data_IF_399316194313
#
_entry.id   IF_399316194313
#
_cell.length_a   1.000
_cell.length_b   1.000
_cell.length_c   1.000
_cell.angle_alpha   90.00
_cell.angle_beta   90.00
_cell.angle_gamma   90.00
#
_symmetry.space_group_name_H-M   'P 1'
#
loop_
_entity.id
_entity.type
_entity.pdbx_description
1 polymer ?
#
# COMPACT_ATOMS: atom_id res chain seq x y z
N UNK A 1 17.74 -11.93 1.45
CA UNK A 1 17.29 -12.10 0.31
C UNK A 1 18.83 -11.61 -0.64
N UNK A 2 19.08 -10.94 -0.82
CA UNK A 2 20.51 -10.02 -1.24
C UNK A 2 21.23 -10.90 -1.29
N UNK A 3 21.80 -11.05 0.02
CA UNK A 3 23.06 -12.38 0.35
C UNK A 3 22.68 -13.43 0.03
N UNK A 4 21.63 -14.25 -0.56
CA UNK A 4 21.03 -15.45 -0.68
C UNK A 4 21.39 -15.18 -2.26
N UNK A 5 21.21 -14.47 -3.08
CA UNK A 5 21.72 -14.04 -4.68
C UNK A 5 23.07 -14.22 -4.78
N UNK A 6 23.58 -13.58 -3.93
CA UNK A 6 25.74 -13.78 -4.11
C UNK A 6 26.04 -14.85 -3.78
N UNK A 7 25.39 -15.75 -2.81
CA UNK A 7 25.70 -17.21 -2.46
C UNK A 7 25.75 -17.68 -3.41
N UNK A 8 24.31 -17.96 -3.93
CA UNK A 8 23.67 -19.15 -4.58
C UNK A 8 24.57 -18.67 -6.21
N UNK A 9 24.73 -17.52 -6.94
CA UNK A 9 25.74 -16.76 -8.12
C UNK A 9 27.32 -17.63 -7.85
N UNK A 10 27.56 -17.60 -6.53
CA UNK A 10 29.19 -18.13 -5.87
C UNK A 10 28.86 -19.76 -6.12
N UNK A 11 28.07 -20.42 -6.28
CA UNK A 11 27.83 -22.19 -6.59
C UNK A 11 27.60 -22.23 -4.78
N UNK A 12 27.39 -21.26 -3.62
CA UNK A 12 27.25 -22.00 -2.45
C UNK A 12 26.13 -21.84 -2.26
N UNK A 13 25.24 -23.24 -2.70
CA UNK A 13 23.86 -23.27 -2.76
C UNK A 13 23.13 -23.69 -0.79
N UNK A 14 23.74 -24.01 -0.18
CA UNK A 14 23.49 -24.31 1.17
C UNK A 14 23.84 -23.35 1.93
N UNK A 15 24.79 -22.38 1.48
CA UNK A 15 24.57 -21.11 2.41
C UNK A 15 23.28 -19.73 1.53
N UNK A 16 23.13 -20.01 0.21
CA UNK A 16 22.09 -19.31 -0.19
C UNK A 16 20.94 -19.72 0.42
N UNK A 17 20.33 -20.92 0.87
CA UNK A 17 19.20 -21.26 1.66
C UNK A 17 19.46 -20.49 3.01
N UNK A 18 20.57 -20.80 3.81
CA UNK A 18 20.33 -19.91 4.83
C UNK A 18 20.33 -18.82 5.21
N UNK A 19 20.55 -17.91 3.93
CA UNK A 19 20.36 -16.45 4.11
C UNK A 19 18.55 -16.45 3.55
N UNK A 20 18.44 -17.04 2.98
CA UNK A 20 16.83 -17.21 2.48
C UNK A 20 16.10 -17.40 3.51
N UNK A 21 16.28 -18.53 4.50
CA UNK A 21 15.47 -19.11 5.94
C UNK A 21 15.58 -18.02 6.67
N UNK A 22 17.28 -16.93 7.22
CA UNK A 22 16.82 -15.90 8.59
C UNK A 22 16.32 -14.55 7.30
N UNK A 23 16.48 -14.21 6.33
CA UNK A 23 15.44 -13.03 5.18
C UNK A 23 14.04 -13.03 5.56
N UNK A 24 13.83 -14.35 5.68
CA UNK A 24 12.43 -14.60 5.65
C UNK A 24 12.14 -15.02 7.24
N UNK A 25 13.23 -14.76 7.92
CA UNK A 25 12.41 -14.90 9.53
C UNK A 25 12.75 -13.39 9.90
N UNK A 26 13.48 -12.70 9.66
CA UNK A 26 13.69 -10.91 10.27
C UNK A 26 12.31 -10.54 9.59
N UNK A 27 12.34 -10.34 8.69
CA UNK A 27 11.32 -9.75 7.63
C UNK A 27 10.59 -10.61 6.69
N UNK A 28 9.40 -11.34 6.88
CA UNK A 28 8.83 -12.27 6.45
C UNK A 28 8.07 -11.07 5.07
N UNK A 29 7.51 -9.86 5.41
CA UNK A 29 7.06 -9.20 4.24
C UNK A 29 8.01 -8.31 3.50
N UNK A 30 8.94 -7.87 3.89
CA UNK A 30 9.98 -7.31 2.87
C UNK A 30 10.79 -8.05 2.18
N UNK A 31 11.32 -9.96 2.41
CA UNK A 31 11.88 -11.02 2.15
C UNK A 31 10.57 -11.14 0.82
N UNK A 32 8.90 -11.28 0.92
CA UNK A 32 7.98 -11.32 -0.51
C UNK A 32 8.17 -10.52 -0.94
N UNK A 33 8.19 -9.20 -1.08
CA UNK A 33 8.29 -8.11 -1.88
C UNK A 33 9.51 -8.28 -2.52
N UNK A 34 10.83 -8.47 -2.35
CA UNK A 34 12.04 -8.55 -2.88
C UNK A 34 11.45 -9.97 -3.84
N UNK A 35 10.98 -10.90 -3.55
CA UNK A 35 11.27 -12.01 -4.09
C UNK A 35 10.13 -12.08 -5.43
N UNK A 36 9.00 -11.53 -5.29
CA UNK A 36 7.69 -11.88 -6.30
C UNK A 36 7.30 -10.69 -6.40
N UNK A 37 8.08 -9.39 -6.34
CA UNK A 37 7.74 -7.79 -6.91
C UNK A 37 8.71 -7.54 -8.19
N UNK A 38 8.53 -7.94 -8.95
CA UNK A 38 9.60 -7.70 -10.07
C UNK A 38 10.19 -6.70 -10.30
N UNK A 39 9.13 -5.54 -10.02
CA UNK A 39 9.77 -3.87 -9.50
C UNK A 39 10.96 -3.39 -8.73
N UNK A 40 10.12 -4.12 -7.78
CA UNK A 40 11.31 -4.14 -6.18
C UNK A 40 12.70 -4.82 -6.43
N UNK A 41 13.02 -6.00 -7.36
CA UNK A 41 14.12 -6.69 -7.20
C UNK A 41 14.39 -7.32 -8.17
N UNK A 42 14.23 -6.25 -9.32
CA UNK A 42 14.66 -7.35 -10.82
C UNK A 42 15.42 -8.55 -10.55
N UNK A 43 16.70 -7.81 -10.04
CA UNK A 43 17.99 -8.55 -10.01
C UNK A 43 17.66 -9.99 -9.55
N UNK A 44 16.37 -10.81 -9.24
CA UNK A 44 16.25 -11.82 -9.02
C UNK A 44 15.60 -12.55 -9.98
N UNK A 45 15.41 -11.79 -11.04
CA UNK A 45 14.53 -12.51 -12.53
C UNK A 45 15.79 -13.57 -13.13
N UNK A 46 16.77 -13.52 -12.94
CA UNK A 46 18.41 -14.06 -13.88
C UNK A 46 17.83 -15.86 -12.39
N UNK A 47 17.54 -15.75 -11.56
CA UNK A 47 17.24 -16.96 -10.58
C UNK A 47 15.68 -17.86 -9.89
N UNK A 48 14.93 -16.98 -10.90
CA UNK A 48 13.33 -17.10 -10.70
C UNK A 48 13.24 -18.51 -11.49
N UNK A 49 13.99 -19.28 -12.59
CA UNK A 49 13.88 -19.95 -13.15
C UNK A 49 14.94 -21.57 -12.74
N UNK A 50 15.26 -21.28 -12.21
CA UNK A 50 16.48 -21.81 -11.36
C UNK A 50 15.97 -23.16 -10.14
N UNK A 51 16.78 -23.96 -9.42
CA UNK A 51 16.65 -24.48 -8.36
C UNK A 51 16.73 -23.62 -7.33
N UNK A 52 17.40 -22.03 -6.57
CA UNK A 52 16.71 -21.41 -6.01
C UNK A 52 15.48 -21.28 -6.31
N UNK A 53 14.47 -20.70 -7.06
CA UNK A 53 13.28 -20.60 -6.88
C UNK A 53 12.29 -21.97 -6.17
N UNK A 54 12.95 -22.94 -6.14
CA UNK A 54 12.02 -23.78 -5.26
C UNK A 54 12.65 -23.84 -4.24
N UNK A 55 13.51 -23.77 -3.78
CA UNK A 55 13.95 -22.97 -2.21
C UNK A 55 13.14 -22.28 -1.77
N UNK A 56 13.34 -20.81 -2.40
CA UNK A 56 12.72 -19.71 -1.89
C UNK A 56 11.17 -20.33 -2.10
N UNK A 57 10.11 -21.04 -2.71
CA UNK A 57 8.75 -21.14 -2.75
C UNK A 57 8.99 -22.31 -1.12
N UNK A 58 9.73 -23.35 -1.17
CA UNK A 58 9.46 -24.41 0.11
C UNK A 58 9.36 -23.52 1.41
N UNK A 59 10.90 -22.24 1.43
CA UNK A 59 11.13 -21.76 2.67
C UNK A 59 9.57 -20.67 2.73
N UNK A 60 8.97 -20.03 2.03
CA UNK A 60 8.08 -19.40 2.25
C UNK A 60 6.36 -20.32 2.61
N UNK A 61 6.30 -21.57 2.04
CA UNK A 61 5.66 -22.40 2.32
C UNK A 61 6.18 -22.85 3.88
N UNK A 62 6.68 -23.02 4.37
CA UNK A 62 7.08 -23.47 5.83
C UNK A 62 6.60 -22.34 6.80
N UNK A 63 7.12 -21.28 6.37
CA UNK A 63 6.67 -20.08 6.94
C UNK A 63 4.94 -19.42 7.20
N UNK A 64 5.09 -19.72 6.40
CA UNK A 64 3.08 -19.76 5.65
C UNK A 64 2.25 -20.69 7.03
N UNK A 65 2.76 -22.28 6.74
CA UNK A 65 2.40 -23.21 8.04
C UNK A 65 2.37 -22.68 8.98
N UNK A 66 3.69 -22.27 9.42
CA UNK A 66 3.80 -22.14 11.17
C UNK A 66 3.92 -20.28 11.34
N UNK A 67 3.02 -19.68 10.37
CA UNK A 67 2.56 -18.70 10.61
C UNK A 67 0.51 -19.30 10.82
N UNK A 68 0.14 -20.07 10.48
CA UNK A 68 -0.84 -20.52 10.18
C UNK A 68 -1.83 -19.46 9.10
N UNK A 69 -1.50 -19.13 7.83
CA UNK A 69 -1.97 -18.32 7.17
C UNK A 69 -3.28 -18.74 6.53
N UNK A 70 -4.16 -18.28 6.34
CA UNK A 70 -5.26 -18.40 5.27
C UNK A 70 -4.48 -18.60 3.71
N UNK A 71 -3.97 -19.55 3.36
CA UNK A 71 -3.26 -19.55 1.93
C UNK A 71 -4.59 -19.45 0.86
N UNK A 72 -5.60 -19.93 1.04
CA UNK A 72 -6.56 -19.43 0.02
C UNK A 72 -6.95 -17.99 -0.04
N UNK A 73 -7.22 -17.32 1.08
CA UNK A 73 -7.93 -15.94 1.06
C UNK A 73 -6.38 -15.58 0.57
N UNK A 74 -5.63 -15.25 0.95
CA UNK A 74 -4.37 -14.78 0.80
C UNK A 74 -4.05 -14.44 -0.73
N UNK A 75 -4.02 -15.41 -1.40
CA UNK A 75 -4.08 -15.37 -2.71
C UNK A 75 -5.46 -14.73 -3.49
N UNK A 76 -6.52 -15.17 -2.98
CA UNK A 76 -7.47 -14.67 -3.20
C UNK A 76 -7.13 -12.86 -3.27
N UNK A 77 -6.91 -12.09 -1.91
CA UNK A 77 -6.56 -10.88 -1.90
C UNK A 77 -5.63 -10.32 -2.65
N UNK A 78 -4.64 -11.11 -3.21
CA UNK A 78 -3.46 -10.81 -3.62
C UNK A 78 -4.18 -10.34 -5.51
N UNK A 79 -4.83 -11.20 -5.61
CA UNK A 79 -5.67 -11.14 -7.35
C UNK A 79 -6.41 -9.69 -7.22
N UNK A 80 -7.44 -9.99 -6.47
CA UNK A 80 -8.12 -8.34 -6.16
C UNK A 80 -7.37 -7.20 -5.79
N UNK A 81 -6.14 -7.25 -5.12
CA UNK A 81 -4.98 -6.05 -5.11
C UNK A 81 -4.51 -6.15 -6.63
N UNK A 82 -4.46 -7.01 -7.26
CA UNK A 82 -3.65 -6.93 -8.83
C UNK A 82 -4.75 -5.99 -10.00
N UNK A 83 -6.21 -6.34 -9.29
CA UNK A 83 -6.90 -6.05 -10.75
C UNK A 83 -7.74 -4.59 -10.32
N UNK A 84 -7.73 -4.27 -8.85
CA UNK A 84 -7.37 -2.55 -8.63
C UNK A 84 -6.57 -1.64 -8.95
N UNK A 85 -5.40 -2.47 -8.76
CA UNK A 85 -4.02 -2.03 -9.15
C UNK A 85 -3.39 -1.75 -10.47
N UNK A 86 -3.30 -2.54 -11.04
CA UNK A 86 -3.05 -2.27 -12.51
C UNK A 86 -3.44 -1.54 -13.65
N UNK A 87 -4.58 -1.35 -13.91
CA UNK A 87 -5.66 -0.10 -14.10
C UNK A 87 -4.91 1.10 -13.68
N UNK A 88 -4.56 1.54 -12.55
CA UNK A 88 -4.00 2.37 -12.24
C UNK A 88 -2.91 2.97 -11.87
N UNK A 89 -1.72 2.01 -12.51
CA UNK A 89 -0.50 2.22 -12.75
C UNK A 89 -0.58 2.68 -14.49
N UNK A 90 -1.61 2.72 -14.89
CA UNK A 90 -1.57 3.72 -16.49
C UNK A 90 -1.53 4.56 -16.61
N UNK A 91 -2.37 5.37 -15.13
CA UNK A 91 -3.12 6.87 -15.42
C UNK A 91 -1.95 7.67 -15.87
N UNK A 92 -0.64 7.82 -14.91
CA UNK A 92 0.00 9.02 -15.37
C UNK A 92 0.76 8.99 -16.71
N UNK A 93 1.05 7.84 -17.08
CA UNK A 93 1.11 7.74 -18.86
C UNK A 93 0.00 8.14 -19.85
N UNK A 94 -0.77 8.08 -19.38
CA UNK A 94 -2.17 8.14 -20.44
C UNK A 94 -2.58 9.79 -20.39
N UNK A 95 -1.85 9.93 -18.64
CA UNK A 95 -2.16 11.61 -19.18
C UNK A 95 -0.96 11.93 -19.97
N UNK A 96 -0.24 11.89 -19.87
CA UNK A 96 0.90 12.64 -20.38
C UNK A 96 0.87 12.36 -22.22
N UNK A 97 0.59 11.04 -21.97
CA UNK A 97 0.08 11.11 -23.76
C UNK A 97 -1.18 11.53 -24.47
N UNK A 98 -1.98 11.55 -24.08
CA UNK A 98 -3.67 11.78 -24.53
C UNK A 98 -4.09 13.24 -23.79
N UNK A 99 -3.96 13.54 -22.66
CA UNK A 99 -4.33 14.05 -21.66
C UNK A 99 -5.37 13.81 -21.06
N UNK A 100 -5.78 14.38 -19.40
CA UNK A 100 -6.30 13.86 -18.38
C UNK A 100 -8.17 13.69 -18.96
N UNK A 101 -8.55 14.95 -19.77
CA UNK A 101 -10.18 14.64 -20.34
C UNK A 101 -10.53 13.88 -21.23
N UNK A 102 -8.89 13.11 -21.74
CA UNK A 102 -9.45 12.76 -22.90
C UNK A 102 -10.52 10.64 -22.88
N UNK A 103 -10.41 10.60 -24.13
CA UNK A 103 -11.21 9.51 -24.32
C UNK A 103 -10.86 8.26 -23.84
N UNK A 104 -9.95 7.82 -23.79
CA UNK A 104 -8.85 7.04 -23.26
C UNK A 104 -8.60 7.11 -21.62
N UNK A 105 -8.66 8.03 -21.19
CA UNK A 105 -8.73 8.59 -19.49
C UNK A 105 -9.87 8.10 -19.35
N UNK A 106 -10.74 8.74 -19.92
CA UNK A 106 -12.81 8.13 -19.96
C UNK A 106 -12.55 6.28 -19.38
N UNK A 107 -12.49 5.98 -20.79
CA UNK A 107 -12.43 4.69 -20.78
C UNK A 107 -11.93 3.68 -19.27
N UNK A 108 -10.68 4.29 -18.91
CA UNK A 108 -9.86 3.76 -18.50
C UNK A 108 -10.43 3.88 -16.77
N UNK A 109 -11.61 5.14 -16.41
CA UNK A 109 -12.33 5.50 -15.10
C UNK A 109 -13.59 4.56 -14.77
N UNK A 110 -14.12 4.25 -16.59
CA UNK A 110 -15.58 3.23 -16.68
C UNK A 110 -14.48 2.04 -16.22
N UNK A 111 -13.79 1.34 -16.18
CA UNK A 111 -12.82 0.26 -16.31
C UNK A 111 -12.91 -0.22 -14.71
N UNK A 112 -12.10 1.28 -14.52
CA UNK A 112 -11.97 1.27 -12.88
C UNK A 112 -12.52 0.82 -11.98
N UNK A 113 -14.01 1.75 -12.38
CA UNK A 113 -15.45 2.07 -11.60
C UNK A 113 -15.86 0.62 -11.78
N UNK A 114 -15.97 0.26 -12.62
CA UNK A 114 -16.40 -1.26 -12.49
C UNK A 114 -15.64 -2.12 -11.76
N UNK A 115 -14.73 -2.21 -11.84
CA UNK A 115 -13.46 -2.95 -11.25
C UNK A 115 -13.65 -2.94 -9.29
N UNK A 116 -13.73 -1.95 -9.15
CA UNK A 116 -13.75 -1.11 -7.92
C UNK A 116 -15.46 -1.70 -7.24
N UNK A 117 -16.32 -1.96 -7.92
CA UNK A 117 -17.68 -1.94 -7.56
C UNK A 117 -17.42 -3.90 -7.14
N UNK A 118 -17.06 -4.49 -8.35
CA UNK A 118 -16.58 -6.07 -8.06
C UNK A 118 -16.37 -6.29 -6.79
N UNK A 119 -14.91 -5.97 -6.51
CA UNK A 119 -13.75 -6.21 -5.72
C UNK A 119 -14.41 -5.25 -4.22
N UNK A 120 -15.01 -4.32 -3.98
CA UNK A 120 -15.87 -4.03 -2.95
C UNK A 120 -17.12 -5.23 -2.42
N UNK A 121 -17.54 -5.87 -3.53
CA UNK A 121 -18.87 -6.75 -3.64
C UNK A 121 -17.96 -7.98 -2.65
N UNK A 122 -16.38 -8.42 -2.98
CA UNK A 122 -15.83 -9.30 -2.52
C UNK A 122 -15.19 -9.24 -1.32
N UNK A 123 -14.73 -7.80 -1.45
CA UNK A 123 -14.04 -7.22 0.23
C UNK A 123 -15.04 -7.56 1.53
N UNK A 124 -16.45 -7.13 1.14
CA UNK A 124 -17.16 -7.00 1.93
C UNK A 124 -17.61 -8.40 2.49
N UNK A 125 -18.04 -9.25 1.66
CA UNK A 125 -17.98 -10.71 1.85
C UNK A 125 -17.00 -11.41 2.57
N UNK A 126 -15.91 -11.35 2.41
CA UNK A 126 -14.55 -11.46 3.23
C UNK A 126 -14.49 -11.06 4.66
N UNK A 127 -15.09 -9.67 4.49
CA UNK A 127 -15.50 -9.14 6.08
C UNK A 127 -16.42 -9.38 6.50
N UNK A 128 -17.40 -9.99 6.16
CA UNK A 128 -18.78 -10.46 6.87
C UNK A 128 -17.97 -11.70 7.83
N UNK A 129 -17.24 -12.85 6.33
CA UNK A 129 -17.12 -14.14 7.12
C UNK A 129 -15.57 -14.10 8.37
N UNK A 130 -14.75 -13.15 8.12
CA UNK A 130 -13.21 -12.86 8.71
C UNK A 130 -13.52 -12.06 9.29
N UNK A 131 -14.13 -11.26 9.49
CA UNK A 131 -13.50 -9.28 10.30
C UNK A 131 -12.54 -8.97 9.07
N UNK A 132 -11.71 -7.87 9.85
CA UNK A 132 -10.62 -7.62 8.81
C UNK A 132 -9.87 -8.55 8.63
N UNK A 133 -9.81 -9.14 6.99
CA UNK A 133 -8.34 -9.74 6.86
C UNK A 133 -6.92 -9.28 7.21
N UNK A 134 -6.63 -9.16 8.13
CA UNK A 134 -5.39 -8.54 9.08
C UNK A 134 -4.28 -9.28 8.42
N UNK A 135 -2.81 -9.08 9.35
CA UNK A 135 -1.61 -9.38 8.99
C UNK A 135 -1.67 -10.89 9.62
N UNK A 136 -2.10 -11.35 10.52
CA UNK A 136 -2.77 -12.59 11.28
C UNK A 136 -3.19 -13.46 10.25
N UNK A 137 -4.38 -13.00 9.84
CA UNK A 137 -4.91 -14.04 9.11
C UNK A 137 -4.43 -14.39 7.31
N UNK A 138 -3.83 -13.26 6.84
CA UNK A 138 -3.53 -13.52 5.12
C UNK A 138 -1.34 -12.93 5.36
N UNK A 139 -1.01 -12.32 6.32
CA UNK A 139 0.87 -11.76 6.53
C UNK A 139 0.09 -10.64 5.63
N UNK A 140 1.36 -9.64 6.18
CA UNK A 140 1.72 -8.63 5.68
C UNK A 140 1.57 -7.75 4.80
N UNK A 141 1.84 -8.65 3.21
CA UNK A 141 1.88 -7.85 2.16
C UNK A 141 -0.17 -8.12 1.72
N UNK A 142 -0.61 -8.26 1.88
CA UNK A 142 -2.24 -8.76 1.43
C UNK A 142 -3.12 -8.05 2.90
N UNK A 143 -2.42 -7.54 4.02
CA UNK A 143 -3.16 -7.08 5.17
C UNK A 143 -3.83 -5.53 4.63
N UNK A 144 -3.48 -5.22 3.82
CA UNK A 144 -3.96 -3.75 3.14
C UNK A 144 -4.88 -3.48 2.11
N UNK A 145 -5.04 -4.60 1.15
CA UNK A 145 -5.63 -5.38 0.10
C UNK A 145 -7.15 -4.61 0.85
N UNK A 146 -7.75 -5.31 2.05
CA UNK A 146 -9.23 -4.81 1.91
C UNK A 146 -9.27 -2.84 2.13
N UNK A 147 -8.20 -2.52 2.60
CA UNK A 147 -8.40 -1.00 2.99
C UNK A 147 -8.22 -0.47 1.66
N UNK A 148 -7.39 -0.71 0.45
CA UNK A 148 -6.94 0.05 -0.41
C UNK A 148 -8.58 -0.26 -1.18
N UNK A 149 -9.33 -1.36 -1.32
CA UNK A 149 -10.57 -1.14 -1.74
C UNK A 149 -11.56 -0.43 -1.19
N UNK A 150 -12.19 -0.78 0.60
CA UNK A 150 -12.86 0.57 1.16
C UNK A 150 -12.38 2.50 1.02
N UNK A 151 -11.00 2.48 0.65
CA UNK A 151 -10.43 3.82 0.36
C UNK A 151 -10.94 4.34 -0.92
N UNK A 152 -10.88 3.42 -2.32
CA UNK A 152 -11.37 3.67 -3.52
C UNK A 152 -12.96 3.82 -3.21
N UNK A 153 -13.45 3.50 -2.32
CA UNK A 153 -14.94 3.11 -2.54
C UNK A 153 -15.66 4.81 -2.32
N UNK A 154 -17.17 4.81 -2.35
CA UNK A 154 -18.14 5.39 -2.19
C UNK A 154 -17.79 6.39 -0.93
N UNK A 155 -17.90 7.35 -0.43
CA UNK A 155 -18.11 7.88 0.87
C UNK A 155 -18.38 7.31 1.94
N UNK A 156 -20.22 6.64 1.64
CA UNK A 156 -20.83 6.15 2.42
C UNK A 156 -20.02 4.71 3.07
N UNK A 157 -19.49 3.90 2.02
CA UNK A 157 -18.85 2.98 2.41
C UNK A 157 -17.31 3.27 3.06
N UNK A 158 -16.64 4.79 2.92
CA UNK A 158 -15.44 4.62 3.53
C UNK A 158 -16.09 4.59 4.93
N UNK A 159 -17.01 5.62 5.22
CA UNK A 159 -17.78 6.03 6.85
C UNK A 159 -17.81 4.43 7.74
N UNK A 160 -19.05 3.35 6.79
CA UNK A 160 -18.88 2.59 7.14
C UNK A 160 -17.60 1.60 7.81
N UNK A 161 -17.18 1.55 7.34
CA UNK A 161 -15.80 0.71 7.53
C UNK A 161 -14.88 1.18 8.54
N UNK A 162 -14.56 2.85 8.23
CA UNK A 162 -13.88 3.45 9.18
C UNK A 162 -13.33 2.64 10.67
N UNK A 163 -14.25 2.73 11.23
CA UNK A 163 -14.35 2.13 12.78
C UNK A 163 -14.32 0.59 13.08
N UNK A 164 -13.85 -0.60 11.89
CA UNK A 164 -13.07 -1.52 11.29
C UNK A 164 -11.68 -1.33 11.24
N UNK A 165 -11.33 -0.35 10.12
CA UNK A 165 -9.91 -0.01 10.06
C UNK A 165 -9.37 0.49 11.45
N UNK A 166 -9.95 1.31 12.26
CA UNK A 166 -9.38 1.83 12.98
C UNK A 166 -9.21 0.82 14.10
N UNK A 167 -9.99 -0.29 14.51
CA UNK A 167 -10.05 -1.61 15.10
C UNK A 167 -8.91 -2.23 14.75
N UNK A 168 -8.46 -2.41 13.65
CA UNK A 168 -7.67 -3.58 12.86
C UNK A 168 -6.23 -2.94 13.02
N UNK A 169 -6.07 -1.62 12.78
CA UNK A 169 -4.87 -1.43 12.69
C UNK A 169 -4.42 -1.10 14.74
N UNK A 170 -5.35 -0.10 15.60
CA UNK A 170 -5.29 -0.95 16.60
C UNK A 170 -4.78 -2.06 17.16
N UNK A 171 -5.05 -3.47 16.87
CA UNK A 171 -4.43 -4.45 16.70
C UNK A 171 -3.08 -4.80 16.30
N UNK A 172 -2.74 -3.77 15.19
CA UNK A 172 -1.70 -3.96 15.03
C UNK A 172 -1.67 -5.58 12.96
N UNK A 173 -3.16 -5.12 12.83
CA UNK A 173 -3.76 -6.00 11.50
C UNK A 173 -3.27 -5.60 10.16
N UNK A 174 -2.91 -3.70 10.47
CA UNK A 174 -2.25 -3.41 9.34
C UNK A 174 -1.87 -2.01 9.99
N UNK A 175 -1.46 -0.66 8.64
CA UNK A 175 -0.64 -0.32 9.15
C UNK A 175 -0.98 1.19 9.64
N UNK A 176 -0.86 2.02 10.33
CA UNK A 176 -1.68 3.12 11.40
C UNK A 176 -1.69 4.23 10.57
N UNK A 177 -0.94 4.67 9.26
CA UNK A 177 -0.67 5.24 8.55
C UNK A 177 -2.08 5.30 7.48
N UNK A 178 -2.41 4.12 7.03
CA UNK A 178 -3.50 3.67 6.53
C UNK A 178 -4.94 4.46 7.30
N UNK A 179 -5.13 4.68 8.71
CA UNK A 179 -5.68 5.45 8.83
C UNK A 179 -6.13 6.67 9.07
N UNK A 180 -5.02 6.98 9.48
CA UNK A 180 -4.81 8.57 8.52
C UNK A 180 -5.09 8.82 6.95
N UNK A 181 -4.89 8.61 5.76
CA UNK A 181 -4.92 8.50 5.01
C UNK A 181 -6.55 8.25 4.80
N UNK A 182 -7.42 7.35 5.51
CA UNK A 182 -8.80 7.18 5.12
C UNK A 182 -9.80 8.34 5.55
N UNK A 183 -8.76 8.67 7.07
CA UNK A 183 -9.64 10.06 7.68
C UNK A 183 -9.42 11.48 6.86
N UNK A 184 -8.33 11.44 6.45
CA UNK A 184 -8.35 12.82 5.69
C UNK A 184 -8.91 12.93 4.44
N UNK A 185 -9.16 11.44 3.70
CA UNK A 185 -10.11 11.21 2.82
C UNK A 185 -11.21 11.48 3.14
N UNK A 186 -11.82 10.98 4.06
CA UNK A 186 -13.43 11.08 4.08
C UNK A 186 -13.46 12.64 4.55
N UNK A 187 -12.41 13.58 5.54
CA UNK A 187 -12.85 14.92 5.76
C UNK A 187 -13.08 15.57 4.38
N UNK A 188 -11.58 15.50 3.31
CA UNK A 188 -11.78 15.83 1.98
C UNK A 188 -13.07 16.00 1.51
N UNK A 189 -14.03 14.67 1.25
CA UNK A 189 -15.28 14.52 0.69
C UNK A 189 -16.17 15.36 1.47
N UNK A 190 -16.36 15.32 2.52
CA UNK A 190 -16.90 16.17 3.83
C UNK A 190 -16.87 17.92 3.65
N UNK A 191 -15.45 18.05 2.65
CA UNK A 191 -15.79 19.61 2.75
C UNK A 191 -14.97 20.04 4.70
N UNK A 192 -14.10 19.06 4.55
CA UNK A 192 -13.95 19.41 6.17
C UNK A 192 -11.70 19.80 6.21
N UNK A 193 -11.43 20.16 6.98
CA UNK A 193 -10.05 20.38 6.57
C UNK A 193 -9.17 19.03 6.99
N UNK A 194 -8.49 18.16 6.63
CA UNK A 194 -7.48 17.56 7.13
C UNK A 194 -6.75 17.30 8.22
N UNK A 195 -6.30 16.37 8.98
CA UNK A 195 -6.16 16.19 9.85
C UNK A 195 -4.55 15.75 9.68
N UNK A 196 -4.03 15.26 8.45
CA UNK A 196 -2.71 14.42 8.60
C UNK A 196 -1.49 15.21 7.43
N UNK A 197 -2.93 15.68 6.84
CA UNK A 197 -2.06 16.21 5.34
C UNK A 197 -1.54 15.48 4.31
N UNK A 198 -2.56 14.47 3.85
CA UNK A 198 -2.96 13.13 3.12
C UNK A 198 -3.00 13.12 1.72
N UNK A 199 -3.96 14.40 1.72
CA UNK A 199 -4.76 14.42 0.94
C UNK A 199 -4.16 15.82 -0.51
N UNK A 200 -3.88 15.83 -1.31
CA UNK A 200 -3.13 16.43 -2.77
C UNK A 200 -4.22 17.09 -3.58
N UNK A 201 -4.38 18.59 -3.72
CA UNK A 201 -5.16 18.67 -5.23
C UNK A 201 -4.19 19.62 -5.96
N UNK A 202 -4.62 19.72 -7.31
CA UNK A 202 -4.04 20.07 -8.44
C UNK A 202 -4.69 21.44 -8.92
N UNK A 203 -3.89 22.24 -9.26
CA UNK A 203 -4.69 23.27 -9.50
C UNK A 203 -5.13 23.75 -11.24
N UNK A 204 -5.62 24.71 -11.66
CA UNK A 204 -5.85 24.72 -12.77
C UNK A 204 -4.24 25.15 -13.48
N UNK A 205 -3.46 25.39 -12.96
CA UNK A 205 -1.96 25.79 -13.68
C UNK A 205 -1.13 24.51 -13.52
N UNK A 206 -1.27 23.24 -12.99
CA UNK A 206 -0.72 22.10 -13.11
C UNK A 206 -0.36 22.12 -11.60
N UNK A 207 -0.38 23.08 -10.69
CA UNK A 207 0.47 22.88 -9.61
C UNK A 207 0.11 21.80 -7.97
N UNK A 208 0.35 21.22 -7.41
CA UNK A 208 0.43 20.31 -6.32
C UNK A 208 0.26 21.37 -5.54
N UNK A 209 -0.77 21.10 -4.76
CA UNK A 209 -0.92 21.71 -3.00
C UNK A 209 -1.80 21.25 -1.99
N UNK A 210 -1.60 20.56 -0.99
CA UNK A 210 -2.65 20.17 -0.10
C UNK A 210 -3.84 20.89 0.26
N UNK A 211 -4.50 19.92 0.55
CA UNK A 211 -6.28 20.25 0.97
C UNK A 211 -5.47 20.98 2.50
N UNK A 212 -6.74 21.87 2.39
CA UNK A 212 -6.55 22.85 4.08
C UNK A 212 -6.19 21.91 5.22
N UNK A 213 -5.31 21.97 6.32
CA UNK A 213 -4.73 21.23 7.27
C UNK A 213 -5.69 21.48 8.46
N UNK A 214 -6.49 21.11 8.97
CA UNK A 214 -6.82 21.62 10.70
C UNK A 214 -5.55 21.73 11.45
N UNK A 215 -5.20 22.40 12.20
CA UNK A 215 -4.25 22.85 13.03
C UNK A 215 -2.64 22.64 12.55
N UNK A 216 -1.97 23.33 11.58
CA UNK A 216 -0.93 22.51 10.66
C UNK A 216 0.17 22.86 11.48
N UNK A 217 0.13 23.71 13.22
CA UNK A 217 1.30 24.00 14.09
C UNK A 217 1.57 22.26 14.61
N UNK A 218 0.44 21.81 15.20
CA UNK A 218 0.63 20.50 15.14
C UNK A 218 0.32 19.10 14.75
N UNK A 219 0.47 19.22 13.15
CA UNK A 219 0.26 18.31 12.50
C UNK A 219 1.47 17.28 12.00
N UNK A 220 2.53 17.43 12.49
CA UNK A 220 3.12 16.71 12.51
C UNK A 220 3.42 15.72 14.07
N UNK A 221 3.09 16.47 14.84
CA UNK A 221 2.41 15.55 16.03
C UNK A 221 1.55 14.35 15.83
N UNK A 222 0.53 15.12 15.21
CA UNK A 222 -0.46 13.75 14.69
C UNK A 222 -0.13 12.80 13.61
N UNK A 223 0.79 13.05 12.45
CA UNK A 223 1.34 12.28 12.11
C UNK A 223 2.64 11.43 12.24
N UNK A 224 3.57 11.70 13.21
CA UNK A 224 4.26 10.79 13.94
C UNK A 224 3.34 9.76 15.03
N UNK A 225 2.34 10.16 15.45
CA UNK A 225 1.42 9.22 16.19
C UNK A 225 1.13 8.04 15.51
N UNK A 226 0.51 8.04 13.74
CA UNK A 226 0.43 7.22 12.93
C UNK A 226 1.66 6.82 12.33
N UNK A 227 2.73 7.10 12.27
CA UNK A 227 4.12 6.13 11.58
C UNK A 227 4.30 7.19 10.61
N UNK A 228 3.70 8.16 10.51
CA UNK A 228 3.95 9.25 9.25
C UNK A 228 5.10 9.54 8.84
N UNK A 229 5.93 10.42 8.07
CA UNK A 229 7.09 11.35 8.09
C UNK A 229 6.54 12.53 8.25
N UNK A 230 7.19 13.97 8.23
CA UNK A 230 7.27 14.73 8.54
C UNK A 230 6.53 15.38 7.47
N UNK A 231 5.65 16.59 7.51
CA UNK A 231 4.55 17.10 6.26
C UNK A 231 5.21 17.78 5.29
N UNK A 232 6.71 18.44 5.88
CA UNK A 232 7.80 19.13 5.00
C UNK A 232 8.42 17.76 3.94
N UNK A 233 8.97 16.78 4.76
CA UNK A 233 9.14 15.75 3.22
C UNK A 233 8.22 15.27 2.43
N UNK A 234 6.87 15.12 3.34
CA UNK A 234 6.36 14.45 2.26
C UNK A 234 5.61 15.38 1.01
N UNK A 235 5.38 17.31 1.56
CA UNK A 235 5.44 17.80 0.35
C UNK A 235 7.12 17.55 -0.85
N UNK A 236 8.03 17.53 0.00
CA UNK A 236 8.97 17.85 -1.00
C UNK A 236 8.87 16.22 -1.66
N UNK A 237 8.13 15.01 -1.46
CA UNK A 237 8.25 13.48 -2.28
C UNK A 237 7.18 14.28 -2.84
N UNK A 238 6.06 15.22 -2.80
CA UNK A 238 4.90 15.47 -4.02
C UNK A 238 5.21 16.69 -5.21
N UNK A 239 6.51 17.68 -4.34
CA UNK A 239 6.32 18.46 -5.32
C UNK A 239 5.94 19.72 -4.96
N UNK A 240 5.36 19.90 -3.66
CA UNK A 240 4.32 21.07 -3.11
C UNK A 240 5.27 21.56 -2.43
N UNK A 241 5.35 23.16 -3.22
CA UNK A 241 5.89 23.95 -2.67
C UNK A 241 5.03 24.44 -1.09
N UNK A 242 5.42 24.35 -0.14
CA UNK A 242 5.29 23.82 1.40
C UNK A 242 6.07 24.79 2.10
N UNK A 243 5.71 25.92 2.57
CA UNK A 243 6.09 26.96 4.22
C UNK A 243 5.36 26.22 5.53
N UNK A 244 5.79 25.99 6.31
CA UNK A 244 5.14 25.50 7.71
C UNK A 244 5.03 26.74 8.13
N UNK A 245 3.54 26.77 8.47
CA UNK A 245 3.34 27.35 9.80
C UNK A 245 3.77 27.53 11.11
N UNK A 246 4.17 28.46 11.44
CA UNK A 246 4.98 28.77 12.79
C UNK A 246 6.63 28.35 12.77
N UNK A 247 7.42 28.06 12.00
CA UNK A 247 9.02 28.59 11.59
C UNK A 247 9.11 30.20 11.62
N UNK A 248 9.37 30.87 12.52
CA UNK A 248 9.84 32.09 12.64
C UNK A 248 11.44 31.77 12.39
N UNK A 249 11.56 32.71 10.49
CA UNK A 249 12.63 32.38 10.31
C UNK A 249 13.85 32.75 11.29
N UNK A 250 14.61 32.09 10.93
CA UNK A 250 16.02 32.56 12.01
C UNK A 250 16.63 33.01 11.47
N UNK A 251 16.53 34.42 11.71
CA UNK A 251 17.05 35.99 11.20
C UNK A 251 18.75 35.16 11.79
#
# INVERSE_FOLDING_TARGET
MRAALCAYRCGREDLARTYIDQAITVDYGIAEDIWFDRQIAPEFDAVRSTNMATYVREAFARKDAALKLNIPLKNELQAIYETDQQPRAQIDSLIQKYGNESAQMQQLWQHIHRTDSINLIRIESIIRQYGYPGKRLVGPNQSNTAWLIIQHSPLATQEKYLPLIRKAAEEGEMDKSNVALLVDRIRMYKGQKQLYGSQIAIDPSGKRHFHPIADEVNVNKRRADMDLGSIEDYARENDILYKPVGRKSKK
#
